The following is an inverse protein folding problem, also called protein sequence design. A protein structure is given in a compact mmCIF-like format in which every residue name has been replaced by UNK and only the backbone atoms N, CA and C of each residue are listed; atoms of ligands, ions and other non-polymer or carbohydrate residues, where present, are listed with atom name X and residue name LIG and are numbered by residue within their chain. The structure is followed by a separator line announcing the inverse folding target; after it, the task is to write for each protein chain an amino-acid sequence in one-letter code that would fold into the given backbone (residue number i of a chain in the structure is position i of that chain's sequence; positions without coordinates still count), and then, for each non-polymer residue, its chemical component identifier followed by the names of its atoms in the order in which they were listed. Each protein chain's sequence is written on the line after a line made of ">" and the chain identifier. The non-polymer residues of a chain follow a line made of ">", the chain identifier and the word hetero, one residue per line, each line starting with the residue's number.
data_IF_409586995003
#
_entry.id   IF_409586995003
#
_cell.length_a   1.000
_cell.length_b   1.000
_cell.length_c   1.000
_cell.angle_alpha   90.00
_cell.angle_beta   90.00
_cell.angle_gamma   90.00
#
_symmetry.space_group_name_H-M   'P 1'
#
loop_
_entity.id
_entity.type
_entity.pdbx_description
1 polymer ?
#
# COMPACT_ATOMS: atom_id res chain seq x y z
N UNK A 1 21.76 -10.33 -6.78
CA UNK A 1 20.79 -11.12 -7.57
C UNK A 1 19.71 -10.35 -7.62
N UNK A 2 19.27 -9.71 -8.83
CA UNK A 2 18.31 -8.38 -8.35
C UNK A 2 16.99 -9.69 -8.53
N UNK A 3 15.83 -9.49 -7.56
CA UNK A 3 14.64 -9.74 -7.60
C UNK A 3 14.30 -9.11 -8.51
N UNK A 4 14.03 -10.03 -9.87
CA UNK A 4 13.05 -9.66 -10.91
C UNK A 4 11.66 -9.12 -10.19
N UNK A 5 11.16 -8.03 -9.64
CA UNK A 5 9.85 -8.15 -9.42
C UNK A 5 8.66 -8.64 -10.27
N UNK A 6 8.31 -9.76 -9.88
CA UNK A 6 7.14 -10.16 -10.57
C UNK A 6 6.25 -9.56 -11.19
N UNK A 7 6.04 -9.11 -12.27
CA UNK A 7 5.07 -7.88 -12.58
C UNK A 7 3.77 -8.42 -13.02
N UNK A 8 3.68 -9.09 -11.75
CA UNK A 8 2.58 -10.47 -12.12
C UNK A 8 1.22 -9.76 -10.99
N UNK A 9 0.07 -9.45 -12.01
CA UNK A 9 -1.02 -8.88 -11.61
C UNK A 9 -1.86 -9.69 -10.32
N UNK A 10 -2.96 -9.13 -9.76
CA UNK A 10 -3.94 -9.96 -8.43
C UNK A 10 -4.28 -11.17 -9.11
N UNK A 11 -5.06 -11.34 -10.41
CA UNK A 11 -5.91 -11.98 -11.14
C UNK A 11 -4.48 -13.34 -11.51
N UNK A 12 -3.09 -12.83 -11.85
CA UNK A 12 -2.55 -13.93 -12.43
C UNK A 12 -1.68 -14.56 -11.15
N UNK A 13 -1.70 -13.72 -9.96
CA UNK A 13 -1.31 -14.81 -8.92
C UNK A 13 -2.11 -15.56 -8.29
N UNK A 14 -3.36 -15.74 -8.25
CA UNK A 14 -4.89 -16.19 -7.92
C UNK A 14 -5.47 -17.30 -8.63
N UNK A 15 -4.79 -17.21 -10.17
CA UNK A 15 -4.98 -18.50 -10.92
C UNK A 15 -3.89 -19.28 -11.07
N UNK A 16 -2.74 -18.85 -10.14
CA UNK A 16 -1.74 -19.78 -9.77
C UNK A 16 -1.61 -21.01 -9.28
N UNK A 17 -1.73 -22.18 -9.61
CA UNK A 17 -2.03 -24.08 -8.77
C UNK A 17 -1.30 -23.81 -7.87
N UNK A 18 0.27 -23.58 -7.29
CA UNK A 18 0.66 -23.82 -6.36
C UNK A 18 0.47 -22.70 -5.21
N UNK A 19 -0.04 -21.50 -5.56
CA UNK A 19 -0.77 -20.24 -4.91
C UNK A 19 -1.94 -21.06 -4.57
N UNK A 20 -2.76 -21.23 -5.46
CA UNK A 20 -4.01 -22.09 -4.72
C UNK A 20 -3.84 -22.68 -3.77
N UNK A 21 -2.94 -24.13 -3.85
CA UNK A 21 -2.63 -24.80 -2.86
C UNK A 21 -2.55 -24.48 -1.42
N UNK A 22 -1.45 -23.45 -1.39
CA UNK A 22 -0.75 -22.86 -0.48
C UNK A 22 -2.01 -22.07 0.15
N UNK A 23 -2.65 -21.13 -0.73
CA UNK A 23 -3.87 -20.88 0.29
C UNK A 23 -4.76 -21.62 1.10
N UNK A 24 -5.14 -22.80 0.38
CA UNK A 24 -5.99 -24.20 0.95
C UNK A 24 -4.95 -25.06 2.18
N UNK A 25 -3.68 -24.77 1.94
CA UNK A 25 -3.04 -25.37 2.94
C UNK A 25 -3.22 -24.28 4.87
N UNK A 26 -3.12 -23.42 4.22
CA UNK A 26 -2.56 -22.05 4.74
C UNK A 26 -4.53 -21.42 5.73
N UNK A 27 -5.43 -22.59 5.15
CA UNK A 27 -6.85 -22.07 4.97
C UNK A 27 -7.37 -20.53 4.48
N UNK A 28 -6.58 -20.01 3.60
CA UNK A 28 -7.02 -18.82 3.18
C UNK A 28 -7.98 -18.90 2.16
N UNK A 29 -9.15 -17.23 1.92
CA UNK A 29 -10.38 -17.93 0.98
C UNK A 29 -9.81 -16.90 -0.33
N UNK A 30 -9.56 -17.63 -1.32
CA UNK A 30 -8.86 -16.42 -2.35
C UNK A 30 -9.39 -15.51 -2.86
N UNK A 31 -10.96 -15.49 -2.69
CA UNK A 31 -12.15 -14.30 -2.95
C UNK A 31 -11.95 -13.15 -1.79
N UNK A 32 -11.44 -13.64 -0.57
CA UNK A 32 -11.17 -12.19 0.18
C UNK A 32 -9.22 -11.93 -0.23
N UNK A 33 -8.36 -12.32 -0.06
CA UNK A 33 -7.35 -12.18 -0.54
C UNK A 33 -7.37 -11.22 -1.76
N UNK A 34 -8.40 -11.84 -2.59
CA UNK A 34 -8.26 -10.66 -3.88
C UNK A 34 -9.14 -9.00 -3.56
N UNK A 35 -10.28 -9.11 -2.47
CA UNK A 35 -10.63 -8.02 -1.94
C UNK A 35 -10.03 -7.29 -1.42
N UNK A 36 -9.13 -8.10 -0.33
CA UNK A 36 -8.00 -7.12 0.36
C UNK A 36 -7.02 -6.43 -0.27
N UNK A 37 -5.97 -7.22 -1.47
CA UNK A 37 -5.12 -6.52 -2.13
C UNK A 37 -5.76 -5.62 -2.93
N UNK A 38 -7.14 -5.66 -4.03
CA UNK A 38 -7.49 -4.55 -5.03
C UNK A 38 -8.09 -3.04 -4.07
N UNK A 39 -8.18 -3.66 -2.62
CA UNK A 39 -8.57 -2.27 -1.90
C UNK A 39 -7.49 -1.85 -1.23
N UNK A 40 -6.36 -2.47 -1.05
CA UNK A 40 -4.65 -1.91 -0.93
C UNK A 40 -4.47 -0.93 -1.93
N UNK A 41 -4.20 -2.07 -3.40
CA UNK A 41 -4.27 -1.35 -4.55
C UNK A 41 -4.83 -0.09 -4.88
N UNK A 42 -6.17 0.27 -4.67
CA UNK A 42 -7.00 1.09 -4.63
C UNK A 42 -6.30 2.10 -3.42
N UNK A 43 -6.12 2.16 -2.21
CA UNK A 43 -5.49 3.58 -1.33
C UNK A 43 -4.34 3.56 -1.56
N UNK A 44 -3.29 3.00 -2.22
CA UNK A 44 -2.02 3.06 -3.01
C UNK A 44 -2.20 4.24 -4.06
N UNK A 45 -2.87 3.89 -5.09
CA UNK A 45 -3.13 4.51 -6.17
C UNK A 45 -3.56 5.92 -5.62
N UNK A 46 -4.95 6.07 -4.68
CA UNK A 46 -5.24 7.28 -4.50
C UNK A 46 -3.98 7.98 -3.65
N UNK A 47 -3.05 7.27 -2.59
CA UNK A 47 -1.81 8.14 -2.12
C UNK A 47 -0.83 8.61 -3.13
N UNK A 48 -0.92 8.02 -3.96
CA UNK A 48 0.23 8.82 -5.04
C UNK A 48 -0.20 9.81 -5.83
N UNK A 49 -1.66 9.44 -6.37
CA UNK A 49 -2.03 10.91 -6.68
C UNK A 49 -2.44 11.92 -5.76
N UNK A 50 -2.10 11.72 -4.59
CA UNK A 50 -2.14 13.03 -3.78
C UNK A 50 -1.13 13.65 -3.93
N UNK A 51 -0.62 14.84 -3.86
CA UNK A 51 0.01 15.96 -4.35
C UNK A 51 1.10 16.48 -3.27
N UNK A 52 2.48 16.34 -3.08
CA UNK A 52 2.96 16.40 -1.99
C UNK A 52 3.48 17.75 -1.19
N UNK A 53 2.19 18.35 -1.78
CA UNK A 53 2.39 19.46 -0.85
C UNK A 53 1.24 19.43 0.33
N UNK A 54 0.39 18.29 0.55
CA UNK A 54 -0.49 17.51 1.22
C UNK A 54 -0.04 17.10 1.97
N UNK A 55 1.27 16.10 2.57
CA UNK A 55 2.07 15.40 3.32
C UNK A 55 2.77 16.61 4.04
N UNK A 56 2.83 17.80 4.25
CA UNK A 56 3.90 18.90 4.99
C UNK A 56 2.44 19.39 5.43
N UNK A 57 2.06 18.51 6.56
CA UNK A 57 1.17 18.85 7.48
C UNK A 57 1.50 18.26 8.85
N UNK A 58 2.49 17.83 8.91
CA UNK A 58 2.74 17.07 10.45
C UNK A 58 3.75 17.28 10.89
N UNK A 59 4.56 18.41 10.33
CA UNK A 59 6.13 18.84 10.73
C UNK A 59 5.92 20.23 11.23
N UNK A 60 4.65 20.88 11.67
CA UNK A 60 5.25 22.03 12.64
C UNK A 60 4.31 22.22 13.52
N UNK A 61 4.86 21.03 14.87
CA UNK A 61 4.78 21.00 16.16
C UNK A 61 6.08 21.63 16.66
N UNK A 62 6.12 23.04 16.08
CA UNK A 62 7.47 23.66 17.41
C UNK A 62 6.52 24.68 17.34
N UNK A 63 6.30 25.32 18.56
CA UNK A 63 5.91 26.72 19.04
C UNK A 63 7.17 27.52 19.41
N UNK A 64 7.93 27.82 17.98
CA UNK A 64 8.68 29.33 18.56
C UNK A 64 8.37 30.17 18.45
N UNK A 65 7.42 30.71 19.78
CA UNK A 65 7.40 32.24 20.25
C UNK A 65 8.31 32.79 20.22
N UNK A 66 9.13 33.25 19.37
CA UNK A 66 10.32 34.61 19.51
C UNK A 66 9.02 35.48 18.56
N UNK A 67 9.06 36.49 20.28
CA UNK A 67 8.29 37.75 20.62
C UNK A 67 9.77 38.01 20.03
N UNK A 68 9.98 39.09 19.23
CA UNK A 68 10.69 40.54 18.80
C UNK A 68 9.77 41.17 18.29
N UNK A 69 10.09 42.72 18.98
CA UNK A 69 9.18 43.64 18.57
C UNK A 69 8.89 44.30 19.33
N UNK A 70 9.29 45.78 20.04
CA UNK A 70 8.27 46.68 20.83
C UNK A 70 8.92 47.36 21.95
#
# INVERSE_FOLDING_TARGET
>A
MAQQGCNMTIDQLLNDPLTLALMRADGVDPVSLRMMLTGLARRLAEKRDMPPFLLTFSDTAMPHAGIQGG
#
